data_IF_531320111673
#
_entry.id   IF_531320111673
#
_cell.length_a   1.000
_cell.length_b   1.000
_cell.length_c   1.000
_cell.angle_alpha   90.00
_cell.angle_beta   90.00
_cell.angle_gamma   90.00
#
_symmetry.space_group_name_H-M   'P 1'
#
loop_
_entity.id
_entity.type
_entity.pdbx_description
1 polymer ?
#
# COMPACT_ATOMS: atom_id res chain seq x y z
N UNK A 1 35.43 12.86 4.48
CA UNK A 1 35.56 11.72 3.95
C UNK A 1 34.75 10.43 5.05
N UNK A 2 33.76 10.73 4.16
CA UNK A 2 32.74 9.19 4.58
C UNK A 2 32.24 8.66 3.90
N UNK A 3 33.04 7.57 2.68
CA UNK A 3 32.43 6.82 1.73
C UNK A 3 31.98 5.65 2.84
N UNK A 4 30.95 5.98 3.33
CA UNK A 4 29.56 4.95 3.14
C UNK A 4 28.33 5.26 2.39
N UNK A 5 28.56 4.07 1.24
CA UNK A 5 28.10 3.32 1.11
C UNK A 5 26.36 4.07 0.31
N UNK A 6 26.78 3.74 -0.89
CA UNK A 6 25.40 3.85 -1.79
C UNK A 6 24.46 2.52 -1.72
N UNK A 7 24.79 1.91 -1.25
CA UNK A 7 23.67 0.87 -0.78
C UNK A 7 22.94 0.52 0.08
N UNK A 8 22.80 2.23 1.47
CA UNK A 8 22.05 2.36 2.04
C UNK A 8 21.13 2.70 1.80
N UNK A 9 20.68 3.60 0.42
CA UNK A 9 19.69 4.02 -0.06
C UNK A 9 18.64 3.32 -0.95
N UNK A 10 18.92 1.55 -1.01
CA UNK A 10 18.25 0.59 -1.57
C UNK A 10 17.34 0.10 -0.70
N UNK A 11 17.52 0.32 0.75
CA UNK A 11 16.38 -0.18 1.97
C UNK A 11 15.92 0.54 2.64
N UNK A 12 15.16 1.49 2.03
CA UNK A 12 14.33 2.72 2.64
C UNK A 12 13.83 2.55 3.95
N UNK A 13 13.32 1.09 4.46
CA UNK A 13 11.98 0.72 4.96
C UNK A 13 12.29 0.36 6.12
N UNK A 14 13.03 0.64 6.96
CA UNK A 14 13.63 0.30 8.34
C UNK A 14 13.11 1.44 9.54
N UNK A 15 12.84 2.82 9.26
CA UNK A 15 12.15 3.64 10.14
C UNK A 15 10.68 4.23 9.81
N UNK A 16 10.16 4.00 9.20
CA UNK A 16 9.25 5.33 8.99
C UNK A 16 7.91 4.43 7.98
N UNK A 17 6.49 4.49 8.30
CA UNK A 17 5.63 4.27 7.31
C UNK A 17 5.21 5.45 6.39
N UNK A 18 4.57 4.97 5.20
CA UNK A 18 4.02 6.95 4.69
C UNK A 18 3.32 7.13 5.18
N UNK A 19 2.02 6.39 5.61
CA UNK A 19 1.07 7.42 6.56
C UNK A 19 2.04 8.05 7.51
N UNK A 20 2.57 7.51 8.67
CA UNK A 20 3.21 8.09 9.67
C UNK A 20 3.87 9.53 9.01
N UNK A 21 4.58 9.45 7.85
CA UNK A 21 5.35 10.34 7.83
C UNK A 21 4.90 11.58 6.83
N UNK A 22 3.57 10.90 5.86
CA UNK A 22 3.16 12.21 4.93
C UNK A 22 1.69 12.02 4.91
N UNK A 23 0.81 12.04 6.21
CA UNK A 23 -0.64 11.89 6.11
C UNK A 23 -0.99 13.49 6.40
N UNK A 24 -0.41 13.84 7.19
CA UNK A 24 -0.73 15.18 7.86
C UNK A 24 -0.57 16.47 6.46
N UNK A 25 0.44 15.81 5.45
CA UNK A 25 0.68 17.09 4.47
C UNK A 25 -0.46 16.61 3.15
N UNK A 26 -0.57 15.39 3.35
CA UNK A 26 -1.57 14.85 1.91
C UNK A 26 -2.95 15.35 2.91
N UNK A 27 -3.47 15.10 3.47
CA UNK A 27 -4.77 15.58 4.51
C UNK A 27 -4.82 17.01 4.60
N UNK A 28 -3.62 18.17 4.43
CA UNK A 28 -3.89 19.43 4.22
C UNK A 28 -3.87 20.09 3.07
N UNK A 29 -3.37 19.02 1.92
CA UNK A 29 -3.65 19.16 0.30
C UNK A 29 -4.75 18.65 -0.07
N UNK A 30 -5.44 17.70 0.81
CA UNK A 30 -7.04 17.09 0.37
C UNK A 30 -7.97 18.63 0.71
N UNK A 31 -7.64 18.97 1.79
CA UNK A 31 -8.38 20.36 2.52
C UNK A 31 -8.40 21.35 2.06
N UNK A 32 -7.37 21.62 1.11
CA UNK A 32 -6.62 22.98 0.30
C UNK A 32 -7.53 22.47 -1.10
N UNK A 33 -7.56 21.35 -1.86
CA UNK A 33 -8.04 21.23 -2.98
C UNK A 33 -9.15 20.97 -3.02
N UNK A 34 -10.36 19.89 -2.00
CA UNK A 34 -11.59 19.74 -2.12
C UNK A 34 -12.41 20.82 -0.83
N UNK A 35 -12.04 20.79 -0.01
CA UNK A 35 -12.89 21.77 1.31
C UNK A 35 -12.65 22.81 1.34
N UNK A 36 -11.61 23.58 0.47
CA UNK A 36 -11.17 24.46 0.03
C UNK A 36 -11.78 25.53 -1.49
N UNK A 37 -12.57 24.25 -1.92
CA UNK A 37 -13.58 24.51 -2.84
C UNK A 37 -12.90 24.75 -4.40
N UNK A 38 -11.27 24.75 -4.67
CA UNK A 38 -10.49 24.77 -5.56
C UNK A 38 -11.03 24.27 -6.63
N UNK A 39 -11.10 22.66 -6.37
CA UNK A 39 -11.55 22.00 -7.60
C UNK A 39 -13.17 22.26 -7.97
N UNK A 40 -13.99 22.34 -7.27
CA UNK A 40 -15.33 23.20 -7.90
C UNK A 40 -15.23 24.57 -8.27
N UNK A 41 -14.69 25.51 -8.14
CA UNK A 41 -14.25 26.81 -8.83
C UNK A 41 -13.34 26.75 -10.41
N UNK A 42 -12.81 25.68 -10.09
CA UNK A 42 -12.25 25.33 -11.51
C UNK A 42 -13.17 24.81 -12.35
N UNK A 43 -14.59 23.91 -11.64
CA UNK A 43 -15.12 23.17 -12.73
C UNK A 43 -16.28 24.66 -13.06
N UNK A 44 -16.79 25.32 -12.74
CA UNK A 44 -17.75 26.53 -12.41
C UNK A 44 -16.87 27.43 -13.66
N UNK A 45 -15.80 27.69 -13.31
CA UNK A 45 -14.72 28.15 -14.66
C UNK A 45 -14.83 27.62 -15.68
N UNK A 46 -14.55 26.25 -16.18
CA UNK A 46 -14.21 25.88 -17.20
C UNK A 46 -16.09 25.92 -18.24
N UNK A 47 -17.11 25.35 -17.14
CA UNK A 47 -18.68 26.19 -17.69
C UNK A 47 -19.02 27.06 -18.28
N UNK A 48 -18.39 28.04 -17.32
CA UNK A 48 -19.07 29.69 -17.55
C UNK A 48 -17.74 30.10 -18.70
N UNK A 49 -16.99 29.88 -18.92
CA UNK A 49 -15.95 29.79 -20.28
C UNK A 49 -16.56 28.76 -21.61
N UNK A 50 -16.75 27.99 -21.41
CA UNK A 50 -17.61 26.81 -22.56
C UNK A 50 -18.52 26.64 -22.16
N UNK A 51 -19.91 27.32 -22.38
CA UNK A 51 -20.91 26.99 -21.95
C UNK A 51 -21.61 25.46 -22.54
N UNK A 52 -21.32 25.79 -23.98
CA UNK A 52 -21.33 24.94 -24.71
C UNK A 52 -21.11 23.35 -25.13
N UNK A 53 -19.83 23.24 -24.07
CA UNK A 53 -18.90 22.11 -23.97
C UNK A 53 -19.77 21.19 -23.01
N UNK A 54 -19.17 20.01 -23.71
CA UNK A 54 -19.88 18.66 -22.62
C UNK A 54 -18.43 18.48 -21.95
N UNK A 55 -18.72 18.19 -20.53
CA UNK A 55 -18.07 18.43 -20.00
C UNK A 55 -17.33 17.46 -19.15
N UNK A 56 -16.07 16.48 -19.26
CA UNK A 56 -15.99 14.96 -18.24
C UNK A 56 -15.01 15.35 -18.02
N UNK A 57 -15.09 14.85 -16.65
CA UNK A 57 -14.23 14.74 -15.36
C UNK A 57 -13.68 13.61 -15.44
N UNK A 58 -12.18 13.04 -15.15
CA UNK A 58 -11.54 11.92 -15.28
C UNK A 58 -11.15 11.59 -13.29
N UNK A 59 -11.32 10.69 -12.91
CA UNK A 59 -11.01 10.25 -11.88
C UNK A 59 -8.96 9.79 -12.05
N UNK A 60 -8.71 9.40 -10.61
CA UNK A 60 -7.11 8.96 -10.84
C UNK A 60 -6.87 7.21 -10.97
N UNK A 61 -5.99 6.48 -11.74
CA UNK A 61 -5.90 4.95 -11.85
C UNK A 61 -5.90 4.50 -10.10
N UNK A 62 -5.87 3.21 -9.80
CA UNK A 62 -5.49 2.64 -8.53
C UNK A 62 -4.03 2.19 -9.42
N UNK A 63 -3.50 2.73 -7.39
CA UNK A 63 -1.78 2.68 -8.30
C UNK A 63 -0.81 1.28 -8.08
N UNK A 64 -1.43 0.51 -6.81
CA UNK A 64 -0.95 -1.05 -6.93
C UNK A 64 -1.86 -2.05 -6.74
N UNK A 65 -2.09 -3.35 -6.85
CA UNK A 65 -3.11 -4.12 -6.56
C UNK A 65 -3.89 -4.19 -4.98
N UNK A 66 -4.78 -4.32 -5.43
CA UNK A 66 -5.96 -4.31 -4.28
C UNK A 66 -5.50 -5.30 -3.16
N UNK A 67 -5.58 -4.99 -2.15
CA UNK A 67 -4.73 -5.66 -1.08
C UNK A 67 -3.56 -5.49 -0.63
N UNK A 68 -2.75 -5.12 -1.50
CA UNK A 68 -0.97 -5.26 -2.23
C UNK A 68 -0.65 -6.52 -2.01
N UNK A 69 0.70 -6.15 -2.65
CA UNK A 69 1.51 -7.23 -3.14
C UNK A 69 2.88 -7.36 -2.82
N UNK A 70 3.34 -7.95 -2.62
CA UNK A 70 4.86 -8.18 -2.56
C UNK A 70 5.56 -8.84 -3.74
N UNK A 71 6.50 -7.87 -4.24
CA UNK A 71 7.52 -8.46 -5.11
C UNK A 71 8.47 -8.59 -4.65
N UNK A 72 9.22 -9.71 -4.48
CA UNK A 72 10.39 -10.28 -4.46
C UNK A 72 11.26 -8.95 -4.93
N UNK A 73 12.32 -8.38 -3.75
CA UNK A 73 13.40 -7.78 -3.95
C UNK A 73 13.95 -7.08 -5.75
N UNK A 74 13.98 -6.15 -6.44
CA UNK A 74 14.08 -5.93 -7.76
C UNK A 74 13.83 -5.40 -8.54
N UNK A 75 12.47 -5.21 -8.50
CA UNK A 75 12.02 -4.86 -10.12
C UNK A 75 11.83 -3.08 -9.91
N UNK A 76 11.70 -2.44 -11.01
CA UNK A 76 11.25 -1.13 -10.68
C UNK A 76 10.45 -0.30 -10.63
N UNK A 77 9.50 -1.58 -10.62
CA UNK A 77 7.93 -1.28 -10.17
C UNK A 77 7.19 -1.44 -9.40
N UNK A 78 7.86 -2.35 -8.00
CA UNK A 78 7.00 -2.24 -6.75
C UNK A 78 8.05 -1.55 -5.86
N UNK A 79 9.59 -1.36 -6.34
CA UNK A 79 10.32 -0.27 -5.59
C UNK A 79 10.50 -0.65 -3.79
N UNK A 80 10.24 -1.79 -3.52
CA UNK A 80 10.16 -2.36 -1.97
C UNK A 80 9.12 -1.42 -1.36
N UNK A 81 8.14 -0.83 -1.51
CA UNK A 81 7.34 -0.03 -0.86
C UNK A 81 6.83 -1.12 -0.34
N UNK A 82 6.08 -1.18 0.73
CA UNK A 82 5.42 -2.18 1.62
C UNK A 82 3.82 -2.46 1.27
N UNK A 83 3.47 -3.44 1.56
CA UNK A 83 2.31 -3.84 1.12
C UNK A 83 1.12 -3.20 1.97
N UNK A 84 1.35 -2.35 3.39
CA UNK A 84 0.56 -1.09 4.07
C UNK A 84 0.52 -0.34 3.23
N UNK A 85 1.78 0.71 2.83
CA UNK A 85 1.55 1.66 2.04
C UNK A 85 0.84 1.72 0.64
N UNK A 86 1.10 0.58 0.04
CA UNK A 86 0.60 0.49 -1.33
C UNK A 86 -0.66 0.55 -0.91
N UNK A 87 -1.45 0.20 0.13
CA UNK A 87 -2.70 0.17 0.76
C UNK A 87 -3.18 1.11 0.87
N UNK A 88 -2.75 1.83 1.56
CA UNK A 88 -2.72 3.63 1.94
C UNK A 88 -2.62 4.34 0.89
N UNK A 89 -2.37 3.71 -0.02
CA UNK A 89 -1.69 4.62 -1.28
C UNK A 89 -3.11 4.61 -1.89
N UNK A 90 -3.49 3.68 -2.20
CA UNK A 90 -5.04 3.27 -3.05
C UNK A 90 -6.12 4.23 -2.63
N UNK A 91 -6.39 3.48 -0.80
CA UNK A 91 -7.23 4.44 -0.28
C UNK A 91 -7.31 6.14 -0.26
N UNK A 92 -6.04 6.41 -0.25
CA UNK A 92 -5.90 8.02 -0.45
C UNK A 92 -6.62 8.47 -2.00
N UNK A 93 -6.06 7.55 -2.91
CA UNK A 93 -6.47 7.84 -4.49
C UNK A 93 -8.14 7.84 -4.83
N UNK A 94 -8.65 6.77 -3.37
CA UNK A 94 -9.78 6.23 -3.63
C UNK A 94 -10.39 7.81 -2.96
N UNK A 95 -10.40 8.01 -1.80
CA UNK A 95 -10.83 9.27 -1.07
C UNK A 95 -10.76 10.30 -1.65
N UNK A 96 -9.67 11.09 -2.57
CA UNK A 96 -9.71 12.06 -3.95
C UNK A 96 -10.76 11.89 -5.18
N UNK A 97 -10.83 10.33 -5.74
CA UNK A 97 -11.54 10.38 -6.77
C UNK A 97 -13.43 10.41 -6.24
N UNK A 98 -13.60 9.85 -4.86
CA UNK A 98 -14.59 10.04 -4.07
C UNK A 98 -15.18 11.72 -4.20
N UNK A 99 -14.30 12.46 -3.53
CA UNK A 99 -14.46 13.90 -3.95
C UNK A 99 -14.19 14.52 -5.64
N UNK A 100 -13.87 14.40 -6.35
CA UNK A 100 -13.62 14.34 -7.89
C UNK A 100 -15.55 14.36 -8.13
N UNK A 101 -15.89 12.93 -8.20
CA UNK A 101 -17.11 12.32 -8.48
C UNK A 101 -18.17 13.19 -7.80
N UNK A 102 -17.98 13.38 -6.48
CA UNK A 102 -19.25 14.05 -6.29
C UNK A 102 -19.30 15.44 -6.38
N UNK A 103 -18.26 16.29 -6.75
CA UNK A 103 -17.78 17.85 -6.86
C UNK A 103 -18.12 17.85 -8.67
N UNK A 104 -18.20 17.21 -9.33
CA UNK A 104 -18.53 16.61 -10.66
C UNK A 104 -20.25 16.39 -11.14
N UNK A 105 -20.19 15.69 -10.44
CA UNK A 105 -21.72 15.32 -10.61
C UNK A 105 -22.40 16.09 -9.91
N UNK A 106 -22.29 16.44 -8.85
CA UNK A 106 -22.99 17.92 -8.35
C UNK A 106 -23.41 19.26 -8.98
N UNK A 107 -22.22 19.32 -10.35
CA UNK A 107 -22.50 20.39 -10.90
C UNK A 107 -23.18 19.67 -12.27
N UNK A 108 -23.68 18.31 -12.30
CA UNK A 108 -24.19 18.08 -13.52
C UNK A 108 -22.95 17.75 -14.48
N UNK A 109 -22.15 17.77 -14.35
CA UNK A 109 -20.83 17.10 -15.23
C UNK A 109 -20.59 15.53 -15.06
N UNK A 110 -20.24 15.27 -16.37
CA UNK A 110 -19.60 13.61 -16.02
C UNK A 110 -18.63 13.43 -15.50
N UNK A 111 -18.55 12.09 -14.76
CA UNK A 111 -17.43 11.73 -14.03
C UNK A 111 -17.06 10.12 -15.02
N UNK A 112 -15.89 10.31 -15.18
CA UNK A 112 -15.44 8.95 -15.12
C UNK A 112 -14.61 8.01 -14.81
N UNK A 113 -15.04 7.27 -13.96
CA UNK A 113 -14.16 6.28 -13.08
C UNK A 113 -13.24 5.38 -14.04
N UNK A 114 -11.97 6.10 -13.64
CA UNK A 114 -10.60 5.37 -14.18
C UNK A 114 -9.81 4.36 -12.93
N UNK A 115 -10.29 3.94 -12.05
CA UNK A 115 -9.61 3.71 -10.47
C UNK A 115 -9.52 2.30 -11.07
N UNK A 116 -10.27 1.72 -11.58
CA UNK A 116 -9.88 0.22 -11.47
C UNK A 116 -9.68 -0.24 -13.12
N UNK A 117 -9.57 0.76 -14.13
CA UNK A 117 -9.09 0.58 -15.80
C UNK A 117 -7.74 0.29 -15.24
N UNK A 118 -6.49 0.06 -14.26
CA UNK A 118 -5.27 -0.99 -13.85
C UNK A 118 -5.49 -2.51 -13.90
N UNK A 119 -7.11 -2.95 -13.28
CA UNK A 119 -7.12 -4.22 -13.12
C UNK A 119 -6.24 -5.52 -13.88
N UNK A 120 -5.39 -5.95 -13.24
CA UNK A 120 -4.89 -6.80 -13.70
C UNK A 120 -3.47 -6.52 -14.21
N UNK A 121 -3.01 -5.34 -14.06
CA UNK A 121 -1.99 -4.53 -15.11
C UNK A 121 -1.51 -3.68 -13.87
N UNK A 122 -1.62 -3.42 -12.71
CA UNK A 122 -0.94 -2.85 -11.56
C UNK A 122 0.26 -2.53 -11.56
N UNK A 123 1.15 -1.82 -10.67
CA UNK A 123 2.23 -1.64 -9.53
C UNK A 123 2.11 -3.40 -8.93
N UNK A 124 3.27 -3.99 -8.67
CA UNK A 124 3.61 -4.84 -7.98
C UNK A 124 2.78 -6.45 -8.42
N UNK A 125 2.03 -6.20 -9.59
CA UNK A 125 0.82 -6.97 -10.07
C UNK A 125 1.70 -8.36 -10.28
N UNK A 126 0.99 -9.47 -10.70
CA UNK A 126 1.92 -10.36 -11.75
C UNK A 126 1.81 -10.17 -12.99
N UNK A 127 1.82 -9.25 -13.63
CA UNK A 127 1.91 -9.06 -14.95
C UNK A 127 2.87 -8.74 -15.73
N UNK A 128 3.68 -8.15 -16.60
CA UNK A 128 4.70 -7.98 -16.97
C UNK A 128 4.28 -6.72 -17.86
N UNK A 129 3.15 -7.08 -18.32
CA UNK A 129 2.18 -5.65 -19.09
C UNK A 129 1.94 -4.67 -17.74
N UNK A 130 2.50 -3.48 -17.50
CA UNK A 130 1.85 -2.79 -15.93
C UNK A 130 1.36 -1.63 -16.64
N UNK A 131 0.44 -0.92 -16.91
CA UNK A 131 -0.26 0.70 -16.44
C UNK A 131 0.04 1.77 -16.36
N UNK A 132 1.11 1.41 -15.17
CA UNK A 132 2.10 2.84 -14.81
C UNK A 132 3.59 2.41 -15.36
N UNK A 133 3.88 3.52 -15.52
CA UNK A 133 5.97 3.55 -14.88
C UNK A 133 6.07 3.25 -13.56
N UNK A 134 6.92 2.62 -13.06
CA UNK A 134 7.57 2.05 -12.00
C UNK A 134 8.17 3.50 -11.31
N UNK A 135 9.03 3.46 -10.29
CA UNK A 135 9.74 4.21 -9.58
C UNK A 135 10.91 4.16 -10.75
N UNK A 136 11.09 5.47 -12.17
CA UNK A 136 12.03 5.34 -12.47
C UNK A 136 12.73 7.10 -12.91
N UNK A 137 13.78 6.97 -12.77
CA UNK A 137 14.60 8.22 -13.21
C UNK A 137 14.64 8.83 -14.98
N UNK A 138 14.32 9.79 -15.36
CA UNK A 138 14.22 10.72 -14.38
C UNK A 138 11.95 10.85 -13.81
N UNK A 139 12.32 11.75 -12.44
CA UNK A 139 11.47 11.20 -11.80
C UNK A 139 10.02 11.67 -12.02
N UNK A 140 9.72 12.80 -13.03
CA UNK A 140 8.63 12.82 -13.57
C UNK A 140 7.71 12.22 -14.06
N UNK A 141 7.96 10.70 -14.48
CA UNK A 141 6.82 9.96 -14.98
C UNK A 141 7.20 8.69 -14.27
N UNK A 142 7.61 8.77 -13.08
CA UNK A 142 6.53 7.94 -11.81
C UNK A 142 5.71 7.68 -12.00
N UNK A 143 5.00 7.06 -11.41
CA UNK A 143 3.53 6.92 -10.81
C UNK A 143 2.39 7.18 -12.28
N UNK A 144 2.91 7.53 -13.34
CA UNK A 144 2.43 8.43 -14.65
C UNK A 144 1.78 7.33 -15.25
N UNK A 145 0.22 6.50 -15.77
CA UNK A 145 0.18 6.09 -17.35
C UNK A 145 1.37 6.22 -17.90
N UNK A 146 2.00 4.54 -18.29
CA UNK A 146 1.96 4.56 -19.76
C UNK A 146 1.60 4.41 -21.21
N UNK A 147 2.16 3.93 -22.23
CA UNK A 147 1.36 4.02 -23.28
C UNK A 147 0.12 3.46 -23.05
N UNK A 148 0.54 1.64 -22.82
CA UNK A 148 -0.85 0.86 -22.25
C UNK A 148 -1.59 1.31 -21.90
N UNK A 149 -1.05 2.11 -20.28
CA UNK A 149 -2.24 2.48 -19.43
C UNK A 149 -2.97 3.81 -20.63
N UNK A 150 -2.05 4.71 -20.97
CA UNK A 150 -3.61 5.46 -21.96
C UNK A 150 -4.20 4.99 -22.89
N UNK A 151 -3.77 3.83 -23.21
CA UNK A 151 -4.56 2.97 -24.23
C UNK A 151 -5.87 2.71 -23.12
N UNK A 152 -6.12 2.33 -22.49
CA UNK A 152 -7.06 1.37 -21.74
C UNK A 152 -7.21 2.60 -20.95
N UNK A 153 -6.92 4.04 -20.79
CA UNK A 153 -8.11 5.14 -20.31
C UNK A 153 -8.79 5.79 -21.29
N UNK A 154 -7.92 5.93 -22.38
CA UNK A 154 -8.70 6.69 -23.53
C UNK A 154 -9.74 5.31 -24.21
N UNK A 155 -10.00 4.15 -24.13
CA UNK A 155 -11.16 3.29 -23.82
C UNK A 155 -12.48 3.49 -23.29
N UNK A 156 -11.92 3.89 -21.91
CA UNK A 156 -12.91 4.13 -20.91
C UNK A 156 -13.39 5.30 -21.02
N UNK A 157 -12.51 6.47 -21.63
CA UNK A 157 -13.12 7.81 -22.13
C UNK A 157 -14.25 7.74 -23.29
N UNK A 158 -13.26 7.19 -24.38
CA UNK A 158 -14.18 7.16 -25.57
C UNK A 158 -15.79 5.98 -25.53
N UNK A 159 -15.70 5.42 -24.56
CA UNK A 159 -16.86 4.53 -24.19
C UNK A 159 -17.93 5.56 -23.27
N UNK A 160 -17.38 6.23 -22.57
CA UNK A 160 -18.42 7.47 -21.45
C UNK A 160 -18.48 8.91 -22.34
N UNK A 161 -17.90 8.82 -23.52
CA UNK A 161 -18.13 9.86 -24.65
C UNK A 161 -19.46 9.23 -25.52
N UNK A 162 -19.24 7.98 -26.14
CA UNK A 162 -20.46 7.60 -27.19
C UNK A 162 -21.74 7.07 -26.33
N UNK A 163 -22.02 6.61 -24.80
CA UNK A 163 -22.72 6.28 -24.38
C UNK A 163 -22.96 7.20 -23.17
N UNK A 164 -23.41 8.34 -23.82
CA UNK A 164 -24.14 9.27 -22.83
C UNK A 164 -25.48 9.27 -22.83
N UNK A 165 -26.09 8.72 -22.00
CA UNK A 165 -27.34 8.69 -21.67
C UNK A 165 -27.45 9.97 -20.53
N UNK A 166 -28.17 11.04 -20.94
CA UNK A 166 -28.37 11.71 -19.89
C UNK A 166 -29.91 10.44 -19.29
N UNK A 167 -29.35 10.59 -17.76
CA UNK A 167 -30.48 9.92 -17.09
C UNK A 167 -31.93 10.15 -17.09
N UNK A 168 -32.04 11.42 -17.51
CA UNK A 168 -33.81 11.94 -17.38
C UNK A 168 -33.39 13.17 -18.78
N UNK A 169 -34.64 12.78 -20.41
CA UNK A 169 -34.36 13.72 -21.25
C UNK A 169 -35.84 14.14 -21.90
N UNK A 170 -36.52 15.26 -21.46
CA UNK A 170 -37.68 15.86 -21.71
C UNK A 170 -37.29 16.53 -23.30
N UNK A 171 -38.51 16.63 -23.93
CA UNK A 171 -38.49 17.99 -24.93
C UNK A 171 -39.69 19.12 -24.05
N UNK A 172 -39.30 19.81 -23.73
CA UNK A 172 -39.88 21.34 -22.70
C UNK A 172 -40.33 22.02 -23.70
N UNK A 173 -41.67 22.22 -24.11
CA UNK A 173 -42.61 22.73 -25.16
C UNK A 173 -42.69 24.59 -24.53
N UNK A 174 -42.13 25.67 -25.45
CA UNK A 174 -42.50 27.00 -24.80
C UNK A 174 -43.29 26.97 -23.80
N UNK A 175 -43.61 27.83 -22.82
CA UNK A 175 -44.62 28.64 -22.12
C UNK A 175 -45.21 26.81 -21.47
N UNK A 176 -44.94 25.94 -21.31
CA UNK A 176 -45.10 24.74 -20.88
C UNK A 176 -44.64 24.08 -19.69
N UNK A 177 -44.75 23.37 -18.65
CA UNK A 177 -44.37 22.79 -17.29
C UNK A 177 -44.18 21.61 -17.80
N UNK A 178 -43.19 20.79 -17.46
CA UNK A 178 -42.76 19.56 -17.21
C UNK A 178 -42.62 19.01 -15.89
N UNK A 179 -43.01 18.04 -15.23
CA UNK A 179 -43.22 17.87 -13.75
C UNK A 179 -41.89 16.54 -14.03
N UNK A 180 -41.00 15.89 -13.17
CA UNK A 180 -40.90 14.96 -12.99
C UNK A 180 -40.46 14.80 -11.17
N UNK A 181 -40.94 13.39 -10.57
CA UNK A 181 -40.49 13.16 -9.37
C UNK A 181 -39.84 12.29 -9.23
N UNK A 182 -38.98 12.45 -7.96
CA UNK A 182 -38.10 11.52 -7.55
C UNK A 182 -37.77 11.86 -6.09
N UNK A 183 -37.46 10.30 -5.43
CA UNK A 183 -37.13 10.42 -4.15
C UNK A 183 -35.66 10.92 -3.72
N UNK A 184 -35.37 11.60 -2.39
CA UNK A 184 -34.48 11.72 -1.56
C UNK A 184 -34.33 10.73 -0.36
N UNK A 185 -33.31 10.39 -0.41
CA UNK A 185 -32.84 9.86 0.64
C UNK A 185 -32.71 10.93 2.60
N UNK A 186 -32.70 11.71 2.04
CA UNK A 186 -32.26 13.38 2.67
C UNK A 186 -31.00 13.49 2.70
N UNK A 187 -30.23 15.03 3.08
CA UNK A 187 -29.35 14.91 3.17
C UNK A 187 -28.38 16.35 2.01
N UNK A 188 -27.31 16.33 1.56
CA UNK A 188 -27.38 17.27 0.58
C UNK A 188 -27.98 16.34 -0.79
N UNK A 189 -28.09 17.18 -1.54
CA UNK A 189 -29.04 16.82 -2.56
C UNK A 189 -28.54 18.06 -4.12
N UNK A 190 -27.90 17.36 -5.20
CA UNK A 190 -27.79 18.56 -6.24
C UNK A 190 -28.70 17.80 -7.49
N UNK A 191 -29.43 19.03 -7.66
CA UNK A 191 -30.26 19.24 -9.35
C UNK A 191 -29.85 19.79 -10.27
N UNK A 192 -29.46 19.44 -11.22
CA UNK A 192 -29.25 20.68 -12.75
C UNK A 192 -29.95 19.56 -13.63
N UNK A 193 -30.24 20.85 -14.53
CA UNK A 193 -30.40 21.03 -15.86
C UNK A 193 -29.39 21.28 -17.40
N UNK A 194 -29.89 21.10 -17.56
CA UNK A 194 -29.08 21.53 -19.04
C UNK A 194 -29.67 21.40 -20.57
N UNK A 195 -29.24 21.92 -21.50
CA UNK A 195 -30.08 22.41 -22.42
C UNK A 195 -29.17 23.36 -23.38
N UNK A 196 -29.38 22.15 -25.10
CA UNK A 196 -28.37 23.23 -26.39
C UNK A 196 -28.41 24.65 -26.17
N UNK A 197 -29.25 25.33 -26.12
CA UNK A 197 -29.19 27.37 -25.87
C UNK A 197 -30.54 27.75 -26.02
N UNK A 198 -31.63 27.18 -25.27
CA UNK A 198 -32.67 28.18 -24.96
C UNK A 198 -33.46 28.33 -23.62
N UNK A 199 -33.43 29.16 -23.00
CA UNK A 199 -33.77 29.38 -21.30
C UNK A 199 -34.98 28.06 -20.82
N UNK A 200 -34.37 27.49 -20.32
CA UNK A 200 -35.32 26.57 -19.44
C UNK A 200 -35.34 26.64 -17.45
N UNK A 201 -36.45 27.12 -17.22
CA UNK A 201 -36.15 27.37 -15.63
C UNK A 201 -36.58 26.19 -14.52
N UNK A 202 -35.74 25.74 -13.97
CA UNK A 202 -35.82 24.97 -13.18
C UNK A 202 -36.19 25.24 -11.56
N UNK A 203 -37.36 24.84 -11.15
CA UNK A 203 -38.25 24.74 -9.87
C UNK A 203 -38.17 23.83 -9.01
N UNK A 204 -37.99 23.98 -7.49
CA UNK A 204 -37.96 22.17 -7.14
C UNK A 204 -38.70 22.73 -6.12
N UNK A 205 -40.08 21.60 -5.43
CA UNK A 205 -40.73 21.10 -4.60
C UNK A 205 -40.03 20.14 -3.94
N UNK A 206 -40.17 20.88 -2.27
CA UNK A 206 -39.49 19.35 -1.40
C UNK A 206 -40.89 18.45 -0.98
N UNK A 207 -40.96 17.64 -0.13
CA UNK A 207 -42.03 16.58 0.60
C UNK A 207 -42.85 17.88 1.27
N UNK A 208 -42.36 18.34 2.18
CA UNK A 208 -43.09 19.25 2.92
C UNK A 208 -43.68 20.66 2.34
N UNK A 209 -43.70 20.53 0.77
CA UNK A 209 -44.82 21.97 0.10
C UNK A 209 -43.42 23.02 -0.22
N UNK A 210 -42.16 23.26 0.05
CA UNK A 210 -40.98 24.33 -0.13
C UNK A 210 -40.76 24.35 -1.23
N UNK A 211 -40.71 25.26 -1.13
CA UNK A 211 -40.78 25.51 -3.41
C UNK A 211 -39.27 26.88 -3.21
N UNK A 212 -38.70 25.94 -4.39
CA UNK A 212 -36.89 26.60 -4.28
C UNK A 212 -36.68 26.76 -6.04
N UNK A 213 -36.34 28.35 -6.51
CA UNK A 213 -36.69 29.21 -7.54
C UNK A 213 -35.43 29.69 -7.64
N UNK A 214 -35.07 30.30 -8.74
CA UNK A 214 -33.92 31.18 -9.17
C UNK A 214 -33.96 32.27 -8.21
N UNK A 215 -34.87 32.80 -7.67
CA UNK A 215 -35.20 33.53 -6.74
C UNK A 215 -34.94 33.37 -5.27
N UNK A 216 -34.42 32.11 -4.85
CA UNK A 216 -34.68 31.37 -3.42
C UNK A 216 -32.87 31.80 -3.14
N UNK A 217 -33.15 32.90 -2.15
CA UNK A 217 -32.08 33.06 -0.81
C UNK A 217 -32.13 32.53 0.05
N UNK A 218 -31.63 31.57 0.39
CA UNK A 218 -31.49 30.49 1.73
C UNK A 218 -30.04 29.85 1.66
N UNK A 219 -29.63 29.50 3.21
CA UNK A 219 -28.36 29.20 3.90
C UNK A 219 -28.07 28.49 3.00
N UNK A 220 -29.00 27.61 3.26
CA UNK A 220 -28.81 26.05 2.97
C UNK A 220 -29.35 25.93 1.46
N UNK A 221 -29.07 26.89 0.34
CA UNK A 221 -29.73 26.54 -1.07
C UNK A 221 -28.19 27.34 -1.98
N UNK A 222 -27.49 26.69 -2.77
CA UNK A 222 -26.76 27.20 -3.46
C UNK A 222 -27.68 27.23 -5.07
N UNK A 223 -27.36 28.05 -5.87
CA UNK A 223 -27.70 28.42 -6.96
C UNK A 223 -26.72 28.90 -8.05
N UNK A 224 -26.69 28.28 -9.33
CA UNK A 224 -26.36 28.54 -10.53
C UNK A 224 -26.83 28.72 -11.70
N UNK A 225 -26.97 29.53 -12.59
CA UNK A 225 -27.15 30.00 -13.75
C UNK A 225 -26.68 29.88 -14.67
N UNK A 226 -26.46 29.29 -15.80
CA UNK A 226 -25.79 29.69 -17.49
C UNK A 226 -26.42 29.54 -18.38
N UNK A 227 -25.54 29.53 -19.54
CA UNK A 227 -26.53 30.05 -20.84
C UNK A 227 -26.80 28.68 -21.69
N UNK A 228 -26.72 27.29 -20.51
CA UNK A 228 -26.78 26.55 -21.31
C UNK A 228 -27.25 25.18 -20.24
N UNK A 229 -27.28 25.94 -18.56
CA UNK A 229 -27.70 24.48 -17.57
C UNK A 229 -28.38 25.66 -16.84
N UNK A 230 -29.02 25.35 -15.68
CA UNK A 230 -29.11 25.66 -14.64
C UNK A 230 -28.89 24.45 -13.60
N UNK A 231 -28.38 24.54 -11.94
CA UNK A 231 -28.19 23.90 -10.96
C UNK A 231 -28.47 24.74 -9.70
N UNK A 232 -29.19 23.43 -8.65
CA UNK A 232 -29.41 23.72 -7.34
C UNK A 232 -28.46 22.72 -6.52
N UNK A 233 -27.79 23.00 -5.51
CA UNK A 233 -26.90 22.46 -4.32
C UNK A 233 -27.77 22.79 -3.04
N UNK A 234 -28.75 21.43 -2.86
CA UNK A 234 -29.53 21.82 -1.07
C UNK A 234 -28.56 21.01 -0.35
N UNK A 235 -28.06 22.08 0.75
CA UNK A 235 -27.05 20.99 2.11
C UNK A 235 -28.05 20.36 2.46
N UNK A 236 -29.03 20.70 2.92
CA UNK A 236 -30.07 19.41 4.03
C UNK A 236 -31.45 19.17 3.12
N UNK A 237 -31.46 18.62 1.90
CA UNK A 237 -32.49 18.02 1.41
C UNK A 237 -33.50 17.20 2.64
N UNK A 238 -34.79 17.59 2.41
CA UNK A 238 -35.85 16.35 3.01
C UNK A 238 -35.89 14.95 2.87
N UNK A 239 -35.86 13.90 3.02
CA UNK A 239 -36.23 13.04 2.83
C UNK A 239 -37.75 12.45 2.44
N UNK A 240 -37.86 11.90 1.61
CA UNK A 240 -39.06 11.48 0.56
C UNK A 240 -39.28 12.45 -0.95
N UNK A 241 -40.69 12.26 -1.18
CA UNK A 241 -40.94 12.61 -2.75
C UNK A 241 -40.53 13.99 -3.03
N UNK A 242 -39.69 14.51 -3.76
CA UNK A 242 -39.34 15.93 -4.74
C UNK A 242 -39.89 15.97 -5.97
N UNK A 243 -40.16 17.13 -5.99
CA UNK A 243 -40.79 17.37 -7.64
C UNK A 243 -40.04 18.30 -8.46
N UNK A 244 -39.13 18.07 -9.77
CA UNK A 244 -38.55 19.61 -10.37
C UNK A 244 -39.60 19.42 -11.55
N UNK A 245 -39.95 20.91 -11.57
CA UNK A 245 -40.83 21.74 -12.14
C UNK A 245 -39.50 22.48 -13.40
N UNK A 246 -39.96 21.78 -15.06
CA UNK A 246 -38.98 22.52 -16.17
C UNK A 246 -40.06 23.30 -17.21
N UNK A 247 -39.92 24.30 -16.81
CA UNK A 247 -40.72 25.33 -17.54
C UNK A 247 -40.30 26.09 -18.88
N UNK A 248 -40.51 26.06 -19.80
CA UNK A 248 -40.00 26.71 -21.31
C UNK A 248 -40.05 28.20 -21.41
N UNK A 249 -39.45 28.95 -20.77
CA UNK A 249 -39.18 30.42 -20.48
C UNK A 249 -38.57 31.10 -21.39
N UNK A 250 -38.12 30.94 -22.58
CA UNK A 250 -37.48 31.06 -23.82
C UNK A 250 -37.11 30.07 -24.92
N UNK A 251 -37.47 28.68 -24.73
CA UNK A 251 -37.73 27.65 -25.81
C UNK A 251 -38.12 27.64 -27.09
N UNK A 252 -37.93 27.26 -27.91
CA UNK A 252 -38.58 26.95 -29.48
C UNK A 252 -39.58 26.90 -29.55
N UNK A 253 -40.42 26.52 -30.83
CA UNK A 253 -41.73 26.03 -30.88
C UNK A 253 -42.07 24.79 -30.95
N UNK A 254 -40.43 24.06 -31.63
CA UNK A 254 -40.38 22.88 -31.54
C UNK A 254 -39.94 21.97 -30.44
N UNK A 255 -39.86 22.76 -29.15
CA UNK A 255 -39.01 22.15 -27.98
C UNK A 255 -37.84 22.31 -27.74
N UNK A 256 -37.30 22.02 -26.68
CA UNK A 256 -35.79 22.24 -26.31
C UNK A 256 -36.01 20.97 -26.14
N UNK A 257 -34.68 20.17 -26.03
CA UNK A 257 -34.22 18.77 -25.79
C UNK A 257 -33.54 19.35 -24.38
N UNK A 258 -34.02 18.86 -23.02
CA UNK A 258 -33.60 18.99 -21.70
C UNK A 258 -33.17 17.80 -21.07
N UNK A 259 -32.25 17.89 -20.68
CA UNK A 259 -31.73 16.91 -19.32
C UNK A 259 -31.96 17.14 -17.97
N UNK A 260 -31.88 16.62 -17.15
CA UNK A 260 -32.02 16.57 -15.84
C UNK A 260 -31.24 15.32 -15.58
N UNK A 261 -30.20 15.99 -14.58
CA UNK A 261 -29.68 15.04 -13.63
C UNK A 261 -29.88 15.35 -12.24
N UNK A 262 -29.87 14.58 -11.65
CA UNK A 262 -30.52 14.43 -9.94
C UNK A 262 -29.15 13.45 -9.08
N UNK A 263 -28.42 14.31 -8.18
CA UNK A 263 -27.10 13.76 -7.36
C UNK A 263 -27.19 14.04 -6.49
N UNK A 264 -27.61 12.63 -5.59
CA UNK A 264 -27.47 12.45 -4.16
C UNK A 264 -25.85 11.74 -3.75
N UNK A 265 -24.92 12.63 -3.20
CA UNK A 265 -23.66 11.93 -3.28
C UNK A 265 -24.15 10.82 -2.05
N UNK A 266 -23.33 9.58 -2.21
CA UNK A 266 -23.61 8.45 -1.50
C UNK A 266 -23.31 8.61 0.10
N UNK A 267 -23.68 8.97 1.36
CA UNK A 267 -23.10 8.88 2.70
C UNK A 267 -21.84 7.98 2.49
N UNK A 268 -20.51 9.07 2.59
CA UNK A 268 -19.01 8.39 2.37
C UNK A 268 -18.95 7.62 3.88
N UNK A 269 -18.28 6.13 3.53
CA UNK A 269 -17.66 5.65 4.63
C UNK A 269 -17.15 6.07 5.46
N UNK A 270 -17.55 5.69 6.47
CA UNK A 270 -16.12 6.29 8.01
C UNK A 270 -15.25 5.24 8.34
N UNK A 271 -13.92 5.75 7.60
CA UNK A 271 -13.23 4.47 7.88
C UNK A 271 -12.74 4.03 9.14
N UNK A 272 -12.25 2.48 9.22
CA UNK A 272 -12.17 1.56 10.25
C UNK A 272 -10.97 2.88 11.48
N UNK A 273 -10.83 2.26 12.66
CA UNK A 273 -9.88 2.67 13.80
C UNK A 273 -8.93 1.72 14.13
N UNK A 274 -8.03 2.01 13.63
CA UNK A 274 -6.66 0.76 13.71
C UNK A 274 -6.40 0.79 15.04
N UNK A 275 -6.50 -0.15 16.16
CA UNK A 275 -5.84 -0.32 17.05
C UNK A 275 -4.97 -2.14 17.12
N UNK A 276 -3.34 -1.46 17.71
CA UNK A 276 -2.89 -2.91 18.32
C UNK A 276 -2.61 -3.01 19.87
N UNK A 277 -2.51 -3.95 20.51
CA UNK A 277 -1.58 -4.23 20.96
C UNK A 277 -0.41 -5.39 20.91
N UNK A 278 0.84 -5.49 21.42
CA UNK A 278 2.36 -6.38 21.35
C UNK A 278 2.99 -7.02 22.30
N UNK A 279 3.07 -7.94 22.68
CA UNK A 279 3.57 -8.58 23.75
C UNK A 279 5.28 -9.39 23.20
N UNK A 280 6.33 -9.06 23.68
CA UNK A 280 7.49 -9.94 23.59
C UNK A 280 7.91 -11.21 24.44
N UNK A 281 8.26 -11.98 23.90
CA UNK A 281 8.79 -13.23 24.68
C UNK A 281 9.91 -14.06 23.70
N UNK A 282 11.03 -13.20 24.48
CA UNK A 282 12.55 -13.62 23.87
C UNK A 282 12.47 -13.24 21.97
N UNK A 283 12.63 -14.50 20.92
CA UNK A 283 12.39 -13.77 19.72
C UNK A 283 11.05 -13.35 18.90
N UNK A 284 9.99 -14.13 19.66
CA UNK A 284 8.63 -14.46 19.75
C UNK A 284 7.80 -12.78 20.09
N UNK A 285 6.99 -12.32 18.98
CA UNK A 285 5.66 -11.22 19.19
C UNK A 285 4.85 -12.08 19.13
N UNK A 286 3.88 -11.68 20.24
CA UNK A 286 2.17 -11.77 20.14
C UNK A 286 1.85 -10.58 19.50
N UNK A 287 0.95 -10.28 18.66
CA UNK A 287 0.26 -9.06 18.01
C UNK A 287 -1.70 -9.56 18.44
N UNK A 288 -2.14 -8.49 18.77
CA UNK A 288 -3.50 -8.38 18.57
C UNK A 288 -3.89 -7.07 17.97
N UNK A 289 -5.26 -7.29 17.18
CA UNK A 289 -5.56 -5.96 16.67
C UNK A 289 -6.77 -6.23 17.27
N UNK A 290 -7.43 -6.87 17.71
CA UNK A 290 -8.95 -6.83 18.04
C UNK A 290 -9.62 -5.83 18.70
N UNK A 291 -9.13 -4.33 19.15
CA UNK A 291 -9.24 -3.59 19.99
C UNK A 291 -9.41 -2.92 18.27
N UNK A 292 -9.39 -3.03 17.33
CA UNK A 292 -10.03 -1.96 15.75
C UNK A 292 -11.37 -1.84 16.15
N UNK A 293 -11.93 -0.88 15.65
CA UNK A 293 -13.18 -0.91 15.57
C UNK A 293 -13.27 -0.11 14.29
N UNK A 294 -14.81 0.05 13.82
CA UNK A 294 -15.58 0.40 12.68
C UNK A 294 -17.00 1.14 13.27
N UNK A 295 -16.81 2.24 12.98
CA UNK A 295 -18.06 3.18 13.39
C UNK A 295 -20.03 2.90 12.63
N UNK A 296 -19.22 2.72 11.57
CA UNK A 296 -20.47 2.06 10.38
C UNK A 296 -20.63 0.94 10.12
N UNK A 297 -19.92 0.16 9.97
CA UNK A 297 -19.69 -1.30 9.65
C UNK A 297 -19.02 -2.35 10.58
N UNK A 298 -18.34 -3.01 9.97
CA UNK A 298 -17.53 -4.05 10.87
C UNK A 298 -16.09 -4.51 10.28
N UNK A 299 -14.95 -4.54 11.19
CA UNK A 299 -13.53 -4.73 10.11
C UNK A 299 -13.95 -6.48 9.79
N UNK A 300 -13.46 -6.32 8.39
CA UNK A 300 -13.43 -7.98 8.12
C UNK A 300 -12.25 -8.32 7.69
N UNK A 301 -10.80 -7.86 7.44
CA UNK A 301 -9.93 -7.63 7.13
C UNK A 301 -8.90 -7.29 8.15
N UNK A 302 -7.72 -8.48 8.41
CA UNK A 302 -6.60 -7.72 9.13
C UNK A 302 -5.06 -8.56 8.51
N UNK A 303 -4.37 -7.40 8.19
CA UNK A 303 -2.94 -7.42 7.78
C UNK A 303 -2.01 -7.29 8.61
N UNK A 304 -0.63 -7.71 9.04
CA UNK A 304 0.17 -7.54 9.77
C UNK A 304 1.48 -7.59 8.91
N UNK A 305 2.72 -6.77 8.64
CA UNK A 305 3.59 -6.61 8.00
C UNK A 305 4.93 -6.35 9.34
N UNK A 306 5.76 -7.35 9.88
CA UNK A 306 6.81 -7.70 10.90
C UNK A 306 7.93 -6.57 10.41
N UNK A 307 7.73 -6.26 9.60
CA UNK A 307 9.71 -5.13 9.50
C UNK A 307 10.63 -6.06 8.66
N UNK A 308 10.37 -7.70 8.94
CA UNK A 308 11.51 -8.29 8.25
C UNK A 308 10.93 -8.78 7.23
N UNK A 309 10.48 -8.46 6.20
CA UNK A 309 9.60 -9.06 5.31
C UNK A 309 8.52 -10.03 5.06
N UNK A 310 8.38 -10.59 6.04
CA UNK A 310 6.76 -11.24 6.53
C UNK A 310 5.63 -11.05 7.18
N UNK A 311 4.89 -11.53 6.26
CA UNK A 311 3.53 -11.38 6.63
C UNK A 311 2.83 -11.93 7.35
N UNK A 312 1.92 -11.71 7.66
CA UNK A 312 0.64 -12.32 9.12
C UNK A 312 -1.01 -11.98 8.61
N UNK A 313 -2.16 -13.00 8.71
CA UNK A 313 -3.17 -12.48 8.36
C UNK A 313 -4.01 -12.61 9.82
N UNK A 314 -5.49 -12.46 10.44
CA UNK A 314 -5.75 -12.76 11.64
C UNK A 314 -5.92 -11.24 12.25
N UNK A 315 -6.77 -11.21 13.56
CA UNK A 315 -6.96 -10.54 14.53
C UNK A 315 -6.05 -10.56 15.58
N UNK A 316 -5.39 -12.20 15.77
CA UNK A 316 -4.78 -11.93 16.77
C UNK A 316 -3.55 -13.39 16.14
N UNK A 317 -2.21 -12.90 16.23
CA UNK A 317 -1.07 -13.68 15.67
C UNK A 317 0.11 -13.31 16.18
N UNK A 318 0.99 -15.14 16.04
CA UNK A 318 2.10 -14.63 16.24
C UNK A 318 3.07 -15.01 15.69
N UNK A 319 4.28 -14.15 15.62
CA UNK A 319 5.77 -14.12 14.62
C UNK A 319 7.16 -14.04 15.45
N UNK A 320 7.94 -14.93 14.95
CA UNK A 320 9.45 -15.57 15.51
C UNK A 320 10.33 -14.83 14.38
N UNK A 321 11.11 -13.85 15.18
CA UNK A 321 11.98 -13.19 14.06
C UNK A 321 13.89 -14.22 13.84
N UNK A 322 14.29 -14.21 13.24
CA UNK A 322 15.43 -14.73 12.71
C UNK A 322 16.52 -14.25 13.30
N UNK A 323 16.66 -12.34 13.25
CA UNK A 323 17.62 -12.29 13.67
C UNK A 323 17.44 -10.96 14.96
N UNK A 324 18.69 -10.60 15.55
CA UNK A 324 18.18 -9.65 16.96
C UNK A 324 18.22 -8.05 15.97
N UNK A 325 17.04 -7.56 16.16
CA UNK A 325 17.25 -6.01 15.53
C UNK A 325 15.80 -5.45 16.33
N UNK A 326 16.02 -3.76 15.40
CA UNK A 326 14.52 -3.24 16.22
C UNK A 326 13.61 -3.45 14.83
N UNK A 327 12.46 -3.60 15.01
CA UNK A 327 11.43 -4.00 13.77
C UNK A 327 10.47 -3.06 14.17
N UNK A 328 9.99 -2.55 12.51
CA UNK A 328 8.40 -1.72 12.88
C UNK A 328 7.56 -2.61 12.50
N UNK A 329 6.57 -3.07 13.28
CA UNK A 329 5.37 -3.89 13.15
C UNK A 329 4.63 -2.96 12.74
N UNK A 330 3.51 -3.23 11.27
CA UNK A 330 2.44 -2.50 10.99
C UNK A 330 1.50 -3.22 11.11
N UNK A 331 -0.13 -2.90 11.80
CA UNK A 331 -1.18 -3.09 11.12
C UNK A 331 -1.80 -2.72 9.92
N UNK A 332 -2.58 -3.18 9.10
CA UNK A 332 -3.52 -2.57 8.00
C UNK A 332 -4.37 -3.69 8.47
N UNK A 333 -5.91 -2.57 8.23
CA UNK A 333 -7.28 -3.25 8.89
C UNK A 333 -8.26 -3.08 7.32
N UNK A 334 -8.78 -3.63 7.08
CA UNK A 334 -10.43 -3.24 6.39
C UNK A 334 -11.71 -3.85 6.68
N UNK A 335 -12.68 -2.95 6.47
CA UNK A 335 -14.37 -2.59 7.13
C UNK A 335 -14.94 -3.30 5.70
N UNK A 336 -16.07 -3.63 5.79
CA UNK A 336 -17.02 -4.32 5.01
C UNK A 336 -17.50 -2.90 3.70
N UNK A 337 -16.89 -2.38 4.06
CA UNK A 337 -17.56 -1.01 2.78
C UNK A 337 -15.93 -0.71 2.14
N UNK A 338 -14.95 -1.81 2.25
CA UNK A 338 -13.59 -1.59 1.91
C UNK A 338 -12.90 0.09 1.73
N UNK A 339 -13.45 0.68 3.96
CA UNK A 339 -12.20 1.78 3.96
C UNK A 339 -11.00 0.72 4.81
N UNK A 340 -10.00 1.40 4.84
CA UNK A 340 -8.51 1.45 5.53
C UNK A 340 -8.13 2.04 6.56
N UNK A 341 -7.83 1.57 7.51
CA UNK A 341 -6.53 2.02 8.71
C UNK A 341 -5.80 1.20 8.77
N UNK A 342 -4.73 2.00 9.66
CA UNK A 342 -3.30 1.93 10.00
C UNK A 342 -2.68 2.06 11.04
N UNK A 343 -1.79 1.34 11.59
CA UNK A 343 -1.47 1.84 13.14
C UNK A 343 0.21 1.06 12.71
N UNK A 344 1.31 1.14 13.44
CA UNK A 344 2.32 0.82 13.52
C UNK A 344 3.09 0.97 14.71
N UNK A 345 4.36 0.64 15.28
CA UNK A 345 4.59 0.33 16.71
C UNK A 345 6.54 -0.10 16.01
N UNK A 346 7.88 0.52 16.13
CA UNK A 346 8.66 -0.43 16.37
C UNK A 346 8.84 -0.96 17.82
N UNK A 347 9.43 -2.35 17.67
CA UNK A 347 9.76 -3.28 18.79
C UNK A 347 11.14 -3.52 18.95
N UNK A 348 11.91 -3.65 19.44
CA UNK A 348 13.39 -4.29 19.89
C UNK A 348 13.11 -5.90 20.12
N UNK A 349 13.69 -6.64 18.96
CA UNK A 349 14.11 -8.07 19.58
C UNK A 349 15.16 -8.12 19.77
N UNK A 350 15.51 -8.24 21.19
CA UNK A 350 16.86 -8.89 21.53
C UNK A 350 16.55 -10.45 21.58
N UNK A 351 18.56 -11.00 20.87
CA UNK A 351 18.27 -12.84 20.69
C UNK A 351 19.08 -12.97 21.86
N UNK A 352 19.12 -13.12 23.17
CA UNK A 352 19.97 -13.56 23.85
C UNK A 352 21.22 -14.66 23.72
N UNK A 353 22.28 -14.14 23.76
CA UNK A 353 23.30 -14.84 23.09
C UNK A 353 23.78 -16.29 23.49
N UNK A 354 24.03 -16.96 22.72
CA UNK A 354 24.65 -18.60 23.09
C UNK A 354 25.25 -18.39 23.97
N UNK A 355 25.23 -19.33 25.05
CA UNK A 355 26.36 -19.78 25.93
C UNK A 355 27.18 -20.65 24.86
N UNK A 356 28.04 -19.85 24.36
CA UNK A 356 29.17 -20.59 23.38
C UNK A 356 30.44 -21.36 24.38
N UNK A 357 30.30 -22.14 24.65
CA UNK A 357 31.45 -23.02 25.47
C UNK A 357 33.17 -23.19 25.04
N UNK A 358 32.84 -22.79 23.65
CA UNK A 358 33.74 -23.54 22.54
C UNK A 358 34.23 -24.16 22.06
N UNK A 359 34.81 -24.54 20.48
CA UNK A 359 34.80 -25.79 20.13
C UNK A 359 35.31 -27.12 20.62
N UNK A 360 35.13 -27.98 20.20
CA UNK A 360 35.34 -29.07 21.14
C UNK A 360 36.20 -30.11 20.26
N UNK A 361 36.99 -31.06 20.43
CA UNK A 361 38.15 -31.99 19.85
C UNK A 361 36.81 -32.54 19.01
N UNK A 362 37.72 -32.72 17.38
CA UNK A 362 38.85 -32.65 17.19
C UNK A 362 39.78 -31.16 16.60
N UNK A 363 38.92 -30.20 16.99
CA UNK A 363 38.77 -28.62 16.33
C UNK A 363 39.02 -28.06 17.93
N UNK A 364 40.51 -27.33 17.46
CA UNK A 364 40.48 -26.09 18.76
C UNK A 364 39.91 -25.06 19.08
N UNK A 365 39.76 -24.18 19.10
CA UNK A 365 39.61 -22.89 19.76
C UNK A 365 40.88 -21.97 19.72
N UNK A 366 40.94 -21.01 18.64
CA UNK A 366 41.71 -19.87 18.55
C UNK A 366 42.75 -19.86 19.84
N UNK A 367 44.15 -19.53 20.49
CA UNK A 367 45.33 -19.48 19.68
C UNK A 367 45.90 -20.20 18.65
N UNK A 368 45.02 -21.64 19.23
CA UNK A 368 45.58 -22.66 18.62
C UNK A 368 45.20 -23.03 16.68
N UNK A 369 45.90 -23.16 16.21
CA UNK A 369 45.95 -23.52 14.47
C UNK A 369 45.77 -24.87 14.31
N UNK A 370 44.68 -25.31 14.04
CA UNK A 370 44.32 -26.55 13.58
C UNK A 370 44.85 -26.95 12.28
N UNK A 371 45.95 -27.99 12.22
CA UNK A 371 46.16 -28.62 10.72
C UNK A 371 45.68 -29.62 10.71
N UNK A 372 45.20 -29.91 9.30
CA UNK A 372 44.40 -30.73 8.44
C UNK A 372 45.15 -30.82 7.20
N UNK A 373 44.73 -31.64 5.90
CA UNK A 373 44.84 -31.84 4.65
C UNK A 373 43.41 -31.70 3.75
N UNK A 374 43.80 -30.60 3.05
CA UNK A 374 42.58 -30.03 2.00
C UNK A 374 41.67 -30.77 1.42
N UNK A 375 40.85 -30.76 1.06
CA UNK A 375 39.56 -31.58 0.47
C UNK A 375 39.33 -32.51 1.39
N UNK A 376 39.34 -32.70 2.95
CA UNK A 376 38.42 -33.27 3.82
C UNK A 376 37.52 -33.04 4.61
N UNK A 377 36.44 -33.54 5.13
CA UNK A 377 35.60 -32.91 6.15
C UNK A 377 36.08 -33.00 7.60
N UNK A 378 35.75 -31.99 8.26
CA UNK A 378 35.90 -32.09 9.52
C UNK A 378 35.01 -31.64 10.43
N UNK A 379 34.35 -32.67 11.82
CA UNK A 379 33.21 -32.16 12.27
C UNK A 379 33.98 -30.73 13.37
N UNK A 380 33.16 -29.84 12.63
CA UNK A 380 33.16 -29.03 13.82
C UNK A 380 32.02 -28.65 15.38
N UNK A 381 32.45 -29.09 15.96
CA UNK A 381 31.59 -29.38 17.39
C UNK A 381 32.14 -28.17 18.24
N UNK A 382 31.04 -28.17 18.99
CA UNK A 382 30.62 -26.71 19.76
C UNK A 382 29.39 -27.31 20.63
N UNK A 383 29.43 -26.63 21.67
CA UNK A 383 28.33 -26.40 23.04
C UNK A 383 27.90 -24.87 23.20
N UNK A 384 26.24 -24.96 23.13
CA UNK A 384 25.52 -23.34 23.47
C UNK A 384 24.67 -23.46 24.65
N UNK A 385 25.01 -24.93 25.90
CA UNK A 385 24.70 -24.89 27.06
C UNK A 385 22.49 -25.27 26.96
N UNK A 386 22.25 -26.21 25.95
CA UNK A 386 21.53 -26.97 25.49
C UNK A 386 21.03 -27.21 24.31
N UNK A 387 19.67 -27.63 23.51
CA UNK A 387 18.92 -28.07 22.85
C UNK A 387 18.54 -26.81 22.39
N UNK A 388 19.03 -25.90 21.65
CA UNK A 388 18.02 -24.80 21.04
C UNK A 388 17.64 -24.79 19.49
N UNK A 389 17.36 -26.43 19.03
CA UNK A 389 17.23 -26.88 17.53
C UNK A 389 18.27 -26.77 16.73
N UNK A 390 18.18 -27.23 15.06
CA UNK A 390 19.24 -26.72 14.24
C UNK A 390 19.09 -25.49 13.42
N UNK A 391 17.98 -24.46 13.58
CA UNK A 391 17.66 -23.49 13.13
C UNK A 391 19.15 -21.98 13.78
N UNK A 392 20.14 -22.92 14.76
CA UNK A 392 20.45 -22.05 15.20
C UNK A 392 22.06 -21.24 14.62
N UNK A 393 22.24 -21.43 12.98
CA UNK A 393 23.16 -21.22 12.40
C UNK A 393 22.73 -19.86 11.57
N UNK A 394 23.38 -19.08 11.50
CA UNK A 394 22.48 -17.57 10.34
C UNK A 394 22.63 -18.14 8.95
N UNK A 395 21.76 -17.45 8.29
CA UNK A 395 21.74 -17.98 6.82
C UNK A 395 23.25 -17.60 6.46
N UNK A 396 23.52 -18.01 5.65
CA UNK A 396 25.11 -17.73 4.46
C UNK A 396 26.66 -18.31 5.49
N UNK A 397 25.97 -18.66 6.65
CA UNK A 397 27.03 -19.09 7.99
C UNK A 397 27.22 -20.99 7.51
N UNK A 398 28.30 -21.36 7.90
CA UNK A 398 29.56 -21.25 7.86
C UNK A 398 30.40 -20.01 6.95
N UNK A 399 30.92 -19.65 7.23
CA UNK A 399 31.89 -18.96 6.11
C UNK A 399 33.46 -19.33 6.37
N UNK A 400 34.26 -18.87 5.41
CA UNK A 400 35.79 -19.41 5.44
C UNK A 400 36.76 -18.47 5.05
N UNK A 401 37.59 -17.36 5.16
CA UNK A 401 38.56 -16.75 4.84
C UNK A 401 39.96 -16.60 4.56
N UNK A 402 40.55 -16.52 3.66
CA UNK A 402 42.05 -17.00 3.63
C UNK A 402 42.62 -15.91 4.60
N UNK A 403 43.66 -16.16 5.38
CA UNK A 403 44.50 -15.59 6.23
C UNK A 403 45.97 -15.63 5.72
N UNK A 404 46.68 -14.82 6.15
CA UNK A 404 48.62 -15.19 6.47
C UNK A 404 48.47 -16.31 7.38
N UNK A 405 49.78 -17.17 6.91
CA UNK A 405 50.03 -18.17 8.10
C UNK A 405 50.61 -17.55 8.95
N UNK A 406 50.31 -17.85 10.57
CA UNK A 406 51.34 -17.09 11.45
C UNK A 406 52.44 -17.88 11.79
N UNK A 407 53.31 -16.99 11.97
CA UNK A 407 54.58 -18.02 11.76
C UNK A 407 54.81 -18.07 13.64
N UNK A 408 55.15 -19.46 14.45
CA UNK A 408 55.38 -19.46 15.58
C UNK A 408 54.28 -20.24 15.92
N UNK A 409 53.19 -19.94 15.18
CA UNK A 409 51.61 -20.67 16.14
C UNK A 409 51.72 -21.59 16.85
N UNK A 410 51.15 -21.88 17.97
CA UNK A 410 50.87 -23.41 17.93
C UNK A 410 49.48 -24.11 17.40
N UNK A 411 50.68 -25.30 17.16
CA UNK A 411 49.41 -26.03 15.82
C UNK A 411 49.37 -27.64 16.40
N UNK A 412 47.88 -27.87 16.41
CA UNK A 412 47.69 -28.83 16.74
C UNK A 412 46.67 -29.83 15.36
N UNK A 413 47.26 -30.98 15.46
CA UNK A 413 46.61 -31.85 14.06
C UNK A 413 45.38 -32.31 14.27
N UNK A 414 44.32 -32.32 13.15
CA UNK A 414 42.70 -32.46 13.34
C UNK A 414 42.90 -34.22 13.40
N UNK A 415 42.57 -34.71 14.49
CA UNK A 415 42.78 -35.91 15.06
C UNK A 415 41.41 -37.18 14.03
N UNK A 416 40.39 -35.99 13.59
CA UNK A 416 39.38 -37.05 13.03
C UNK A 416 38.82 -36.22 12.29
N UNK A 417 38.70 -36.72 10.40
CA UNK A 417 37.73 -36.55 9.23
C UNK A 417 37.13 -37.44 8.76
N UNK A 418 36.01 -37.07 8.34
CA UNK A 418 35.03 -37.54 7.69
C UNK A 418 34.80 -37.90 6.31
N UNK A 419 33.55 -39.12 6.37
CA UNK A 419 33.60 -38.99 4.50
C UNK A 419 32.68 -37.86 4.59
N UNK A 420 33.05 -37.39 3.09
CA UNK A 420 31.86 -35.86 3.07
C UNK A 420 30.17 -36.08 2.62
N UNK A 421 29.40 -36.45 3.50
CA UNK A 421 28.27 -36.32 3.35
C UNK A 421 27.49 -34.73 3.24
N UNK A 422 25.83 -34.52 2.74
CA UNK A 422 25.74 -32.94 3.15
C UNK A 422 26.23 -32.28 4.10
N UNK A 423 26.41 -30.98 3.87
CA UNK A 423 26.49 -30.21 5.37
C UNK A 423 25.63 -30.09 6.28
N UNK A 424 25.07 -31.07 6.80
CA UNK A 424 23.94 -30.66 7.93
C UNK A 424 24.65 -30.50 9.33
N UNK A 425 23.96 -29.55 10.18
CA UNK A 425 24.00 -29.10 11.63
C UNK A 425 23.14 -30.65 11.98
N UNK A 426 23.88 -31.33 13.01
CA UNK A 426 23.28 -32.53 14.12
C UNK A 426 23.66 -31.87 15.65
N UNK A 427 22.69 -32.04 16.60
CA UNK A 427 22.87 -32.26 17.48
C UNK A 427 22.72 -33.54 18.41
N UNK A 428 23.63 -33.95 19.33
CA UNK A 428 23.82 -34.56 20.00
C UNK A 428 23.14 -34.49 21.50
N UNK A 429 21.90 -35.22 22.21
CA UNK A 429 21.25 -34.68 23.53
C UNK A 429 22.48 -35.39 24.96
N UNK A 430 22.83 -36.48 24.60
CA UNK A 430 23.51 -37.19 25.92
C UNK A 430 24.81 -36.46 25.94
N UNK A 431 25.36 -35.66 24.74
CA UNK A 431 26.77 -34.88 25.44
C UNK A 431 26.75 -33.34 24.97
N UNK A 432 25.18 -32.90 25.11
CA UNK A 432 24.93 -31.39 24.56
C UNK A 432 25.90 -30.98 23.54
N UNK A 433 25.69 -31.74 22.47
CA UNK A 433 26.70 -31.29 21.43
C UNK A 433 26.34 -30.93 20.47
N UNK A 434 26.71 -29.81 19.54
CA UNK A 434 26.24 -29.88 18.26
C UNK A 434 27.45 -30.04 17.13
N UNK A 435 26.85 -30.39 15.98
CA UNK A 435 28.45 -31.02 14.99
C UNK A 435 27.69 -30.57 13.46
N UNK A 436 28.48 -30.15 13.14
CA UNK A 436 28.53 -29.56 12.15
C UNK A 436 29.56 -29.64 10.78
N UNK A 437 29.45 -30.63 9.45
CA UNK A 437 30.14 -31.32 8.88
C UNK A 437 31.03 -30.12 7.84
N UNK A 438 32.23 -29.30 7.86
CA UNK A 438 32.55 -28.51 7.51
C UNK A 438 33.33 -29.23 6.51
N UNK A 439 32.93 -28.97 5.27
CA UNK A 439 33.59 -29.26 3.75
C UNK A 439 35.09 -28.68 3.60
N UNK A 440 36.18 -28.91 3.63
CA UNK A 440 37.14 -28.03 2.78
C UNK A 440 37.52 -28.13 1.18
N UNK A 441 37.78 -27.37 0.60
CA UNK A 441 38.37 -27.35 -0.51
C UNK A 441 39.53 -27.91 -1.36
N UNK A 442 40.10 -28.77 -2.01
CA UNK A 442 41.58 -29.24 -2.01
C UNK A 442 42.12 -28.47 -2.62
N UNK A 443 41.89 -27.39 -3.50
CA UNK A 443 42.92 -26.20 -3.41
C UNK A 443 43.34 -24.97 -2.53
N UNK A 444 42.60 -25.32 -1.61
CA UNK A 444 43.30 -24.62 0.14
C UNK A 444 44.50 -25.49 -0.08
N UNK A 445 44.89 -26.14 -0.22
CA UNK A 445 46.51 -26.95 0.45
C UNK A 445 47.21 -25.63 0.23
N UNK A 446 48.69 -26.06 1.33
CA UNK A 446 49.59 -24.54 1.35
C UNK A 446 48.84 -23.17 2.16
N UNK A 447 47.33 -23.42 2.28
CA UNK A 447 46.80 -21.60 2.78
C UNK A 447 46.47 -21.96 4.03
N UNK A 448 46.68 -20.65 4.83
CA UNK A 448 45.86 -20.79 6.27
C UNK A 448 44.59 -19.94 5.99
N UNK A 449 43.83 -20.41 6.78
CA UNK A 449 42.00 -19.72 6.74
C UNK A 449 41.38 -19.66 8.02
N UNK A 450 40.48 -18.66 8.59
CA UNK A 450 40.00 -18.47 9.70
C UNK A 450 38.58 -19.45 9.01
N UNK A 451 37.99 -20.16 10.08
CA UNK A 451 36.48 -20.34 9.46
C UNK A 451 35.66 -20.08 10.51
N UNK A 452 34.93 -19.27 10.28
CA UNK A 452 33.53 -18.31 11.06
C UNK A 452 32.67 -18.82 10.72
N UNK A 453 31.76 -19.42 12.25
CA UNK A 453 30.54 -19.62 12.60
C UNK A 453 29.66 -18.69 12.98
N UNK A 454 29.27 -17.59 12.00
CA UNK A 454 27.77 -17.09 12.74
C UNK A 454 26.52 -17.72 12.89
N UNK A 455 26.49 -17.49 14.33
CA UNK A 455 24.77 -17.91 14.78
C UNK A 455 23.80 -17.18 15.00
N UNK A 456 22.52 -17.46 15.52
CA UNK A 456 21.57 -17.15 14.59
C UNK A 456 21.31 -15.84 15.85
N UNK A 457 21.83 -15.71 16.74
CA UNK A 457 22.06 -14.23 17.79
C UNK A 457 23.13 -13.16 17.53
N UNK A 458 23.52 -13.38 16.41
CA UNK A 458 24.45 -12.69 15.87
C UNK A 458 25.95 -12.66 16.73
N UNK A 459 26.16 -13.78 17.38
CA UNK A 459 27.48 -13.94 17.79
C UNK A 459 28.44 -14.68 16.41
N UNK A 460 29.89 -14.09 16.64
CA UNK A 460 30.68 -15.22 15.43
C UNK A 460 31.56 -15.50 16.61
N UNK A 461 31.74 -16.81 15.81
CA UNK A 461 33.42 -17.41 16.68
C UNK A 461 33.80 -18.35 15.53
N UNK A 462 35.49 -18.50 15.76
CA UNK A 462 36.31 -18.20 15.28
C UNK A 462 37.37 -19.78 15.22
N UNK A 463 37.95 -20.37 14.50
CA UNK A 463 38.54 -21.41 14.62
C UNK A 463 40.03 -21.34 13.34
N UNK A 464 41.01 -21.30 13.34
CA UNK A 464 42.43 -21.11 12.57
C UNK A 464 42.39 -22.20 11.98
N UNK A 465 42.65 -22.45 10.74
CA UNK A 465 43.39 -23.51 9.98
C UNK A 465 44.83 -23.62 9.61
N UNK A 466 45.62 -24.56 9.25
CA UNK A 466 46.32 -24.64 8.53
C UNK A 466 46.44 -26.01 7.43
N UNK A 467 45.99 -25.41 6.04
CA UNK A 467 45.86 -26.95 5.06
C UNK A 467 47.14 -26.99 4.91
N UNK A 468 47.80 -28.30 4.25
CA UNK A 468 49.34 -29.21 4.70
C UNK A 468 48.77 -28.98 2.67
N UNK A 469 50.28 -28.79 2.13
CA UNK A 469 50.55 -29.02 0.75
C UNK A 469 50.28 -30.26 0.43
#
# INVERSE_FOLDING_TARGET
>A
MLKGTLYDVLNPFHEASCEGDSAAGIDQSYINLVEGGRLESVYKEVRRRAPFARIVVLGYPRFYVDGGAHNRFSDDYCGGVRITDQRWINSEIRRLNNAIRDKARGLGLQFVDIYDTPSGHELCGPSDQHFMNGIKLPREESYHPNAFGHELIADDVAAALQNFLYSNLFNVLPFETTQYSFNSTGGPLDVSTQWPGSDVVLTLTSPSGRTITRSTSASDVEHEVGPTFESYHIAAAEAGEWTASLYGAQVAAQGEQTSLDIWQAPTPNQDPKAQMSLATVGRTITVDGGASADADGTVVEYLWEFGDGSTATGSRVSHTYTTAGTYLTTLAIRDDQGGEAFTSADHIVDIPKYQFEGFLAPVDAAPVVNAMTAGRAVPMKFRLGGNFGLGIVSAGSPTSVRVDCTTGANVDEVETTTTAGASSLSYDQVTDTYSYVWKTASDWAGTCRTFHLKLDDGSIHEAQFSFRT
#
